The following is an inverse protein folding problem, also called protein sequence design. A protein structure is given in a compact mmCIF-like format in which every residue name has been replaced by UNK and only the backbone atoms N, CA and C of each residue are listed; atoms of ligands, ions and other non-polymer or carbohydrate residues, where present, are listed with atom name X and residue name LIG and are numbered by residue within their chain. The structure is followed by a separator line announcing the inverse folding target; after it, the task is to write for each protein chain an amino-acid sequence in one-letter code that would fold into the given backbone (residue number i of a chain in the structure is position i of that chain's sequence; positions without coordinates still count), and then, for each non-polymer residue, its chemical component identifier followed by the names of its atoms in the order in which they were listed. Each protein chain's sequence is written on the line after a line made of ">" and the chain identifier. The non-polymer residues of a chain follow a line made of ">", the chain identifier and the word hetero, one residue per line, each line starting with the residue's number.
data_IF_579752949874
#
_entry.id   IF_579752949874
#
_cell.length_a   1.000
_cell.length_b   1.000
_cell.length_c   1.000
_cell.angle_alpha   90.00
_cell.angle_beta   90.00
_cell.angle_gamma   90.00
#
_symmetry.space_group_name_H-M   'P 1'
#
loop_
_entity.id
_entity.type
_entity.pdbx_description
1 polymer ?
#
# COMPACT_ATOMS: atom_id res chain seq x y z
N UNK A 1 -25.92 44.65 18.26
CA UNK A 1 -26.36 43.76 17.49
C UNK A 1 -25.50 43.11 16.35
N UNK A 2 -25.26 44.02 15.24
CA UNK A 2 -24.78 43.66 13.86
C UNK A 2 -23.33 42.57 14.11
N UNK A 3 -22.45 43.04 15.25
CA UNK A 3 -21.15 42.38 15.58
C UNK A 3 -21.29 41.09 15.93
N UNK A 4 -21.53 40.86 16.66
CA UNK A 4 -21.99 39.81 17.47
C UNK A 4 -23.16 38.67 15.83
N UNK A 5 -24.25 38.97 15.37
CA UNK A 5 -24.32 38.06 14.41
C UNK A 5 -23.70 38.27 13.20
N UNK A 6 -22.12 38.83 13.31
CA UNK A 6 -21.41 38.58 12.02
C UNK A 6 -20.09 37.52 12.54
N UNK A 7 -19.93 37.99 13.91
CA UNK A 7 -18.67 36.76 14.25
C UNK A 7 -19.60 35.06 14.59
N UNK A 8 -20.82 35.49 14.89
CA UNK A 8 -21.34 33.76 14.40
C UNK A 8 -21.94 33.06 13.22
N UNK A 9 -21.47 34.09 12.17
CA UNK A 9 -21.40 33.49 10.97
C UNK A 9 -19.97 33.36 10.19
N UNK A 10 -19.13 33.84 11.11
CA UNK A 10 -17.57 33.36 10.50
C UNK A 10 -17.42 32.08 11.61
N UNK A 11 -17.92 32.49 13.03
CA UNK A 11 -17.68 30.79 13.55
C UNK A 11 -18.03 30.08 12.96
N UNK A 12 -19.46 29.43 12.59
CA UNK A 12 -20.19 28.51 11.87
C UNK A 12 -19.52 27.97 10.48
N UNK A 13 -19.17 29.64 9.77
CA UNK A 13 -18.44 29.00 8.62
C UNK A 13 -17.16 28.19 8.77
N UNK A 14 -16.19 28.35 10.09
CA UNK A 14 -14.92 28.02 10.51
C UNK A 14 -15.51 26.68 11.30
N UNK A 15 -16.62 26.48 11.59
CA UNK A 15 -16.82 24.86 12.21
C UNK A 15 -16.97 23.86 10.99
N UNK A 16 -17.72 24.69 9.83
CA UNK A 16 -18.00 23.81 8.82
C UNK A 16 -17.03 23.44 7.97
N UNK A 17 -16.11 24.28 7.96
CA UNK A 17 -14.49 23.60 6.95
C UNK A 17 -13.67 22.93 8.08
N UNK A 18 -13.49 23.14 9.37
CA UNK A 18 -13.38 21.99 9.91
C UNK A 18 -13.72 21.06 10.37
N UNK A 19 -15.04 20.45 9.85
CA UNK A 19 -15.23 19.75 10.26
C UNK A 19 -15.42 19.11 8.28
N UNK A 20 -15.35 19.87 7.63
CA UNK A 20 -15.31 19.10 6.00
C UNK A 20 -14.02 18.19 6.23
N UNK A 21 -12.49 19.03 7.01
CA UNK A 21 -11.21 19.18 6.74
C UNK A 21 -10.92 17.51 7.69
N UNK A 22 -12.13 17.34 8.65
CA UNK A 22 -12.06 15.95 9.50
C UNK A 22 -12.32 15.00 8.34
N UNK A 23 -13.75 15.49 8.29
CA UNK A 23 -13.85 14.01 7.20
C UNK A 23 -13.10 13.76 6.23
N UNK A 24 -12.56 14.40 5.64
CA UNK A 24 -11.61 14.20 4.43
C UNK A 24 -10.55 13.34 4.79
N UNK A 25 -9.89 14.26 5.98
CA UNK A 25 -8.51 12.78 6.85
C UNK A 25 -9.13 11.41 7.03
N UNK A 26 -10.30 11.33 7.70
CA UNK A 26 -10.57 10.31 7.96
C UNK A 26 -10.95 9.35 6.63
N UNK A 27 -12.06 10.00 5.88
CA UNK A 27 -11.32 8.82 4.32
C UNK A 27 -10.56 8.65 4.35
N UNK A 28 -9.62 9.61 3.82
CA UNK A 28 -7.93 9.48 3.24
C UNK A 28 -7.36 7.76 4.25
N UNK A 29 -7.46 8.62 5.60
CA UNK A 29 -7.00 7.51 6.52
C UNK A 29 -7.67 6.04 6.32
N UNK A 30 -8.73 6.02 5.94
CA UNK A 30 -9.74 4.26 6.16
C UNK A 30 -9.35 4.16 4.24
N UNK A 31 -9.21 4.81 3.25
CA UNK A 31 -8.50 4.34 1.92
C UNK A 31 -6.98 3.65 1.96
N UNK A 32 -6.06 4.62 2.93
CA UNK A 32 -4.76 3.92 3.05
C UNK A 32 -4.65 2.93 4.11
N UNK A 33 -5.81 2.52 4.73
CA UNK A 33 -6.03 1.07 5.76
C UNK A 33 -6.52 -0.11 4.92
N UNK A 34 -7.26 0.34 4.11
CA UNK A 34 -7.90 -0.53 2.25
C UNK A 34 -6.45 -1.01 1.42
N UNK A 35 -5.99 -0.22 1.19
CA UNK A 35 -4.91 -0.67 0.46
C UNK A 35 -3.35 -0.91 1.20
N UNK A 36 -3.42 -0.45 2.43
CA UNK A 36 -2.63 -1.91 3.24
C UNK A 36 -2.54 -3.25 3.41
N UNK A 37 -4.29 -3.23 3.92
CA UNK A 37 -4.69 -4.43 3.76
C UNK A 37 -4.54 -5.14 2.31
N UNK A 38 -5.07 -4.25 1.43
CA UNK A 38 -4.74 -5.19 -0.42
C UNK A 38 -3.55 -5.98 -0.51
N UNK A 39 -2.29 -4.44 0.03
CA UNK A 39 -1.16 -5.14 -0.35
C UNK A 39 -0.57 -6.63 0.35
N UNK A 40 -1.48 -6.29 2.02
CA UNK A 40 -0.77 -7.60 2.48
C UNK A 40 -1.46 -8.90 2.10
N UNK A 41 -2.51 -8.94 1.88
CA UNK A 41 -3.29 -9.88 0.95
C UNK A 41 -2.71 -10.46 -0.68
N UNK A 42 -1.83 -9.56 -1.40
CA UNK A 42 -1.67 -9.77 -2.49
C UNK A 42 -0.38 -10.33 -2.25
N UNK A 43 0.63 -9.90 -1.35
CA UNK A 43 2.12 -10.22 -0.74
C UNK A 43 1.46 -11.99 -0.42
N UNK A 44 0.90 -11.79 0.11
CA UNK A 44 0.27 -13.28 1.23
C UNK A 44 0.55 -14.67 -0.20
N UNK A 45 -0.79 -13.79 -1.13
CA UNK A 45 -1.06 -14.92 -2.27
C UNK A 45 0.04 -15.51 -3.29
N UNK A 46 0.73 -14.05 -3.56
CA UNK A 46 2.56 -14.48 -4.13
C UNK A 46 3.53 -15.44 -3.69
N UNK A 47 2.89 -15.23 -2.42
CA UNK A 47 4.07 -16.00 -0.98
C UNK A 47 3.63 -17.65 -1.20
N UNK A 48 2.39 -17.92 -1.23
CA UNK A 48 1.69 -18.95 -1.34
C UNK A 48 1.46 -19.88 -2.64
N UNK A 49 1.55 -18.93 -4.14
CA UNK A 49 1.53 -19.39 -5.29
C UNK A 49 3.19 -20.13 -5.47
N UNK A 50 4.09 -19.14 -4.67
CA UNK A 50 5.85 -19.18 -5.17
C UNK A 50 5.93 -20.74 -4.49
N UNK A 51 5.45 -20.39 -2.90
CA UNK A 51 5.57 -21.88 -2.27
C UNK A 51 5.05 -23.61 -3.26
N UNK A 52 3.82 -22.88 -3.85
CA UNK A 52 3.14 -24.52 -4.68
C UNK A 52 3.94 -24.49 -5.87
N UNK A 53 4.56 -23.58 -6.58
CA UNK A 53 5.37 -23.81 -7.56
C UNK A 53 6.93 -24.48 -7.32
N UNK A 54 7.31 -23.64 -6.45
CA UNK A 54 8.59 -25.04 -5.54
C UNK A 54 8.48 -25.93 -5.77
N UNK A 55 6.97 -26.78 -4.79
CA UNK A 55 6.54 -27.92 -4.42
C UNK A 55 6.14 -28.44 -5.37
N UNK A 56 5.39 -28.35 -6.30
CA UNK A 56 5.40 -29.00 -7.50
C UNK A 56 6.58 -29.94 -8.15
N UNK A 57 6.22 -31.30 -7.42
CA UNK A 57 7.35 -32.33 -8.02
C UNK A 57 7.91 -32.70 -9.99
N UNK A 58 6.43 -32.90 -10.42
CA UNK A 58 5.90 -33.28 -11.23
C UNK A 58 5.58 -31.75 -12.66
N UNK A 59 6.07 -30.49 -12.30
CA UNK A 59 5.51 -29.76 -13.39
C UNK A 59 7.14 -29.48 -14.22
N UNK A 60 7.10 -29.64 -15.72
CA UNK A 60 8.74 -29.32 -16.20
C UNK A 60 8.95 -28.15 -16.20
N UNK A 61 10.70 -28.05 -16.09
CA UNK A 61 11.27 -26.47 -16.13
C UNK A 61 10.42 -25.34 -16.70
N UNK A 62 9.85 -25.40 -17.91
CA UNK A 62 9.60 -24.37 -18.77
C UNK A 62 8.30 -23.80 -17.97
N UNK A 63 7.43 -24.86 -17.29
CA UNK A 63 6.10 -24.77 -17.06
C UNK A 63 6.13 -23.60 -15.79
N UNK A 64 7.33 -24.56 -15.11
CA UNK A 64 7.44 -24.08 -13.61
C UNK A 64 7.89 -22.28 -14.24
N UNK A 65 8.94 -21.77 -15.14
CA UNK A 65 9.86 -20.72 -15.58
C UNK A 65 8.04 -19.43 -15.72
N UNK A 66 7.45 -20.40 -16.68
CA UNK A 66 6.43 -18.97 -16.91
C UNK A 66 5.79 -18.92 -15.47
N UNK A 67 4.92 -20.10 -14.82
CA UNK A 67 4.30 -19.92 -13.74
C UNK A 67 5.05 -18.62 -12.20
N UNK A 68 6.47 -18.45 -11.95
CA UNK A 68 6.79 -18.04 -11.20
C UNK A 68 7.34 -16.44 -12.57
N UNK A 69 7.01 -16.45 -13.79
CA UNK A 69 7.17 -15.33 -14.75
C UNK A 69 5.97 -14.44 -14.01
N UNK A 70 4.87 -14.92 -14.69
CA UNK A 70 3.64 -14.97 -13.43
C UNK A 70 3.60 -14.21 -12.48
N UNK A 71 3.80 -14.83 -11.24
CA UNK A 71 4.26 -14.14 -10.09
C UNK A 71 5.25 -13.03 -9.76
N UNK A 72 5.90 -12.71 -10.58
CA UNK A 72 6.53 -11.54 -11.01
C UNK A 72 5.26 -10.30 -11.49
N UNK A 73 4.78 -10.53 -12.74
CA UNK A 73 3.85 -9.27 -13.21
C UNK A 73 2.56 -9.56 -12.01
N UNK A 74 2.33 -10.21 -10.81
CA UNK A 74 1.56 -10.08 -9.56
C UNK A 74 2.11 -9.10 -8.92
N UNK A 75 3.31 -9.47 -8.88
CA UNK A 75 3.85 -8.72 -7.83
C UNK A 75 4.08 -6.93 -8.18
N UNK A 76 4.38 -7.05 -9.45
CA UNK A 76 4.08 -5.27 -10.19
C UNK A 76 2.73 -4.48 -9.59
N UNK A 77 1.66 -5.26 -9.54
CA UNK A 77 0.37 -4.43 -9.06
C UNK A 77 0.80 -4.00 -7.73
N UNK A 78 1.69 -4.73 -6.71
CA UNK A 78 1.52 -4.50 -5.44
C UNK A 78 2.71 -3.32 -5.48
N UNK A 79 3.84 -3.02 -6.38
CA UNK A 79 4.27 -1.77 -6.64
C UNK A 79 3.11 -0.45 -6.60
N UNK A 80 2.36 -1.01 -7.69
CA UNK A 80 1.68 0.11 -7.84
C UNK A 80 0.51 0.80 -6.42
N UNK A 81 0.60 -0.09 -5.90
CA UNK A 81 -0.49 0.33 -4.49
C UNK A 81 1.03 0.65 -3.36
N UNK A 82 1.69 -0.06 -3.64
CA UNK A 82 2.66 1.09 -2.37
C UNK A 82 2.93 2.56 -3.11
N UNK A 83 3.01 2.72 -4.23
CA UNK A 83 3.20 3.91 -4.99
C UNK A 83 2.28 4.72 -4.39
N UNK A 84 0.55 4.22 -4.40
CA UNK A 84 -0.37 5.15 -4.66
C UNK A 84 0.25 5.15 -2.49
N UNK A 85 -0.23 3.81 -1.86
CA UNK A 85 -0.04 4.56 -0.59
C UNK A 85 1.68 6.24 -0.35
N UNK A 86 2.30 6.28 -1.09
CA UNK A 86 3.65 6.54 -0.94
C UNK A 86 3.19 7.94 -1.33
N UNK A 87 2.43 8.44 -2.37
CA UNK A 87 1.46 9.58 -3.07
C UNK A 87 0.29 10.41 -1.57
N UNK A 88 -0.03 9.26 -1.47
CA UNK A 88 -1.27 9.78 -0.65
C UNK A 88 -0.80 10.10 1.25
N UNK A 89 0.37 9.39 1.27
CA UNK A 89 1.18 9.92 2.58
C UNK A 89 1.83 11.35 2.03
N UNK A 90 2.26 11.64 1.40
CA UNK A 90 2.77 12.93 1.20
C UNK A 90 2.16 14.07 0.71
N UNK A 91 0.75 13.78 -0.04
CA UNK A 91 -0.69 14.48 0.14
C UNK A 91 -0.98 15.00 1.70
N UNK A 92 -0.66 14.20 2.63
CA UNK A 92 -1.34 14.63 3.85
C UNK A 92 -0.08 14.76 4.72
N UNK A 93 1.07 14.92 4.43
CA UNK A 93 2.00 15.26 5.04
C UNK A 93 2.02 16.30 6.24
N UNK A 94 1.48 17.27 5.87
CA UNK A 94 0.86 18.12 6.78
C UNK A 94 -0.41 18.20 7.86
N UNK A 95 -0.96 17.09 7.55
CA UNK A 95 -2.19 16.64 8.21
C UNK A 95 -2.00 15.67 9.00
N UNK A 96 -0.69 14.94 9.37
CA UNK A 96 -0.25 13.99 10.00
C UNK A 96 0.57 14.20 11.09
N UNK A 97 0.30 13.78 12.35
CA UNK A 97 1.67 13.62 12.98
C UNK A 97 2.56 13.36 12.62
N UNK A 98 4.08 13.55 13.56
CA UNK A 98 5.14 13.06 12.89
C UNK A 98 5.00 11.46 13.50
N UNK A 99 4.72 10.95 14.09
CA UNK A 99 4.24 9.24 14.55
C UNK A 99 3.51 8.91 14.23
N UNK A 100 2.60 9.40 13.53
CA UNK A 100 1.58 8.69 12.21
C UNK A 100 2.43 8.73 10.63
N UNK A 101 2.78 9.69 10.39
CA UNK A 101 4.26 9.12 9.30
C UNK A 101 5.08 8.37 8.99
N UNK A 102 5.72 8.38 10.64
CA UNK A 102 6.96 7.34 10.76
C UNK A 102 6.20 6.14 10.73
N UNK A 103 5.07 6.00 11.48
CA UNK A 103 4.25 4.32 11.22
C UNK A 103 4.02 4.01 9.98
N UNK A 104 3.31 4.90 9.42
CA UNK A 104 3.27 4.31 7.50
C UNK A 104 4.69 4.35 7.02
N UNK A 105 5.72 5.20 7.06
CA UNK A 105 7.15 4.86 6.73
C UNK A 105 7.44 3.68 6.52
N UNK A 106 7.40 3.35 7.76
CA UNK A 106 7.90 2.19 8.86
C UNK A 106 7.21 0.62 8.16
N UNK A 107 5.85 0.33 7.73
CA UNK A 107 5.08 -0.08 7.50
C UNK A 107 4.79 -0.05 6.08
N UNK A 108 5.41 1.17 4.92
CA UNK A 108 5.65 0.59 3.56
C UNK A 108 6.70 0.40 3.52
N UNK A 109 7.70 0.37 3.94
CA UNK A 109 9.23 -0.47 3.94
C UNK A 109 9.24 -1.29 4.09
N UNK A 110 8.59 -1.89 5.61
CA UNK A 110 8.18 -3.45 5.61
C UNK A 110 7.84 -4.12 4.15
N UNK A 111 6.78 -3.76 3.65
CA UNK A 111 5.81 -4.32 2.59
C UNK A 111 7.12 -4.18 1.54
N UNK A 112 7.92 -3.47 1.35
CA UNK A 112 8.69 -3.01 0.31
C UNK A 112 9.93 -4.19 0.35
N UNK A 113 10.69 -4.21 1.60
CA UNK A 113 11.15 -5.89 1.88
C UNK A 113 11.07 -7.34 1.88
N UNK A 114 9.78 -7.24 1.92
CA UNK A 114 8.80 -8.67 1.97
C UNK A 114 8.89 -8.57 0.37
N UNK A 115 8.35 -7.53 -0.68
CA UNK A 115 8.06 -7.45 -1.88
C UNK A 115 9.37 -8.24 -2.62
N UNK A 116 10.11 -7.33 -2.44
CA UNK A 116 11.21 -7.53 -2.61
C UNK A 116 12.36 -8.89 -2.47
N UNK A 117 12.10 -9.60 -1.25
CA UNK A 117 12.26 -11.01 -0.92
C UNK A 117 11.65 -11.59 -2.07
N UNK A 118 10.60 -11.70 -1.85
CA UNK A 118 9.26 -12.41 -3.08
C UNK A 118 9.80 -12.55 -4.45
N UNK A 119 10.26 -11.51 -5.08
CA UNK A 119 11.08 -10.84 -6.49
C UNK A 119 12.46 -11.79 -6.80
N UNK A 120 13.47 -12.15 -5.50
CA UNK A 120 14.31 -12.47 -5.42
C UNK A 120 14.34 -13.64 -5.09
N UNK A 121 13.19 -14.44 -4.30
CA UNK A 121 12.45 -16.02 -4.45
C UNK A 121 12.65 -16.21 -5.94
N UNK A 122 11.53 -15.79 -6.68
CA UNK A 122 10.78 -15.67 -7.72
C UNK A 122 12.38 -15.74 -8.89
N UNK A 123 13.32 -14.67 -8.91
CA UNK A 123 14.23 -14.79 -10.21
C UNK A 123 15.18 -15.64 -9.68
N UNK A 124 15.64 -16.45 -8.52
CA UNK A 124 16.79 -17.20 -8.07
C UNK A 124 16.60 -18.19 -8.90
N UNK A 125 15.14 -19.05 -9.85
CA UNK A 125 15.00 -19.87 -10.49
C UNK A 125 15.51 -19.29 -11.85
N UNK A 126 15.18 -18.71 -12.41
CA UNK A 126 15.51 -17.95 -13.69
C UNK A 126 17.74 -18.06 -13.98
N UNK A 127 18.25 -18.24 -12.73
CA UNK A 127 19.77 -17.86 -12.57
C UNK A 127 20.19 -19.18 -12.67
N UNK A 128 19.57 -20.36 -12.71
CA UNK A 128 20.44 -21.66 -12.17
C UNK A 128 19.81 -22.31 -13.47
N UNK A 129 19.46 -21.79 -14.38
CA UNK A 129 18.92 -22.47 -16.06
C UNK A 129 20.04 -22.17 -16.76
N UNK A 130 21.03 -21.57 -16.62
CA UNK A 130 22.29 -21.11 -17.65
C UNK A 130 23.40 -21.90 -17.49
#
# INVERSE_FOLDING_TARGET
>A
MSHLRENLKQLDTRVSQLMNKYISQKLAAEEMRVIFCEIESQIKLCDEKIDNIEKQMTTGSSQKKQLMQQCLEDLKSVDTLITKIKNMTDKLRDQLSDQSQMDIQNKTSNLEKRLEDLRNRCLRKFRVSN
#
